data_IF_479562544522
#
_entry.id   IF_479562544522
#
_cell.length_a   1.000
_cell.length_b   1.000
_cell.length_c   1.000
_cell.angle_alpha   90.00
_cell.angle_beta   90.00
_cell.angle_gamma   90.00
#
_symmetry.space_group_name_H-M   'P 1'
#
loop_
_entity.id
_entity.type
_entity.pdbx_description
1 polymer ?
#
# COMPACT_ATOMS: atom_id res chain seq x y z
N UNK A 1 11.70 3.14 -7.08
CA UNK A 1 11.25 4.58 -6.23
C UNK A 1 9.95 5.53 -6.36
N UNK A 2 9.43 6.04 -5.24
CA UNK A 2 8.28 6.33 -5.80
C UNK A 2 8.32 8.07 -6.65
N UNK A 3 7.33 8.22 -7.76
CA UNK A 3 8.03 9.48 -8.03
C UNK A 3 8.37 10.56 -7.87
N UNK A 4 7.79 10.72 -6.42
CA UNK A 4 8.03 11.94 -5.73
C UNK A 4 9.30 12.43 -5.75
N UNK A 5 9.83 10.76 -5.02
CA UNK A 5 11.34 10.68 -4.42
C UNK A 5 12.35 11.44 -5.69
N UNK A 6 11.95 11.01 -6.81
CA UNK A 6 13.11 11.55 -7.67
C UNK A 6 12.58 13.29 -8.00
N UNK A 7 11.11 13.70 -7.47
CA UNK A 7 10.96 14.88 -8.21
C UNK A 7 11.28 15.75 -7.05
N UNK A 8 10.46 15.43 -5.76
CA UNK A 8 11.13 16.30 -4.82
C UNK A 8 11.94 15.99 -3.74
N UNK A 9 12.48 14.49 -4.03
CA UNK A 9 13.36 14.57 -2.93
C UNK A 9 13.00 13.97 -1.51
N UNK A 10 11.73 13.43 -1.51
CA UNK A 10 11.12 12.86 -0.79
C UNK A 10 10.03 12.26 -0.79
N UNK A 11 9.92 10.69 0.20
CA UNK A 11 9.06 9.76 0.03
C UNK A 11 7.47 10.31 0.69
N UNK A 12 6.55 10.47 -0.09
CA UNK A 12 5.44 10.24 0.69
C UNK A 12 5.11 8.80 1.36
N UNK A 13 4.26 8.79 3.03
CA UNK A 13 4.17 7.92 3.23
C UNK A 13 3.28 6.90 2.84
N UNK A 14 3.61 5.58 2.39
CA UNK A 14 2.87 4.42 1.67
C UNK A 14 1.84 4.64 2.56
N UNK A 15 0.60 3.52 2.08
CA UNK A 15 -0.62 3.11 2.96
C UNK A 15 -0.16 1.70 2.98
N UNK A 16 0.68 1.05 2.01
CA UNK A 16 0.97 -0.35 1.83
C UNK A 16 2.23 -0.58 1.45
N UNK A 17 3.18 -1.47 1.78
CA UNK A 17 4.14 -2.09 0.92
C UNK A 17 4.02 -2.94 -0.50
N UNK A 18 5.07 -2.66 -0.91
CA UNK A 18 5.13 -3.27 -2.29
C UNK A 18 4.39 -4.59 -2.14
N UNK A 19 5.22 -5.15 -1.07
CA UNK A 19 4.85 -7.10 -0.89
C UNK A 19 3.36 -6.74 0.00
N UNK A 20 3.26 -6.17 0.89
CA UNK A 20 1.36 -5.80 0.81
C UNK A 20 0.52 -5.73 -0.66
N UNK A 21 0.84 -4.55 -1.41
CA UNK A 21 0.05 -4.28 -2.59
C UNK A 21 0.05 -5.66 -3.25
N UNK A 22 0.81 -6.26 -3.57
CA UNK A 22 0.97 -7.49 -4.25
C UNK A 22 -0.15 -8.60 -3.48
N UNK A 23 -0.19 -8.99 -2.38
CA UNK A 23 -0.83 -9.86 -1.52
C UNK A 23 -2.13 -9.28 -1.91
N UNK A 24 -2.63 -8.11 -1.62
CA UNK A 24 -3.65 -7.45 -1.79
C UNK A 24 -4.10 -7.78 -3.08
N UNK A 25 -3.97 -7.31 -4.43
CA UNK A 25 -4.02 -7.41 -5.80
C UNK A 25 -4.88 -8.92 -5.64
N UNK A 26 -3.63 -9.69 -5.57
CA UNK A 26 -3.88 -11.22 -5.53
C UNK A 26 -4.91 -11.81 -4.55
N UNK A 27 -5.00 -11.31 -3.91
CA UNK A 27 -6.54 -11.91 -2.69
C UNK A 27 -7.84 -11.35 -2.94
N UNK A 28 -7.92 -10.25 -3.46
CA UNK A 28 -9.06 -9.38 -3.31
C UNK A 28 -9.51 -9.62 -4.76
N UNK A 29 -8.72 -9.88 -5.80
CA UNK A 29 -8.99 -9.62 -7.12
C UNK A 29 -8.95 -10.97 -7.99
N UNK A 30 -7.37 -11.87 -7.38
CA UNK A 30 -7.17 -13.18 -8.71
C UNK A 30 -6.34 -12.89 -8.95
N UNK A 31 -5.50 -11.55 -9.35
CA UNK A 31 -4.76 -11.42 -9.84
C UNK A 31 -3.25 -11.92 -9.32
N UNK A 32 -2.55 -12.72 -10.29
CA UNK A 32 -1.55 -13.62 -9.72
C UNK A 32 -0.26 -12.89 -10.04
N UNK A 33 -0.37 -12.38 -11.15
CA UNK A 33 1.30 -11.62 -12.26
C UNK A 33 1.06 -9.81 -11.84
N UNK A 34 1.77 -9.57 -11.09
CA UNK A 34 2.03 -8.10 -10.43
C UNK A 34 3.59 -7.40 -11.49
N UNK A 35 3.55 -6.99 -11.96
CA UNK A 35 4.82 -6.51 -12.24
C UNK A 35 4.86 -5.07 -11.88
N UNK A 36 6.42 -4.27 -11.18
CA UNK A 36 6.52 -3.26 -10.82
C UNK A 36 7.57 -2.67 -11.31
N UNK A 37 7.17 -1.81 -11.97
CA UNK A 37 8.74 -1.21 -12.73
C UNK A 37 9.01 -0.06 -12.24
N UNK A 38 10.79 -0.22 -12.37
CA UNK A 38 11.00 1.35 -11.19
C UNK A 38 10.93 2.62 -12.20
N UNK A 39 10.42 3.52 -11.25
CA UNK A 39 10.59 4.86 -11.95
C UNK A 39 11.85 5.49 -11.40
N UNK A 40 12.52 5.70 -12.88
CA UNK A 40 14.18 6.16 -12.42
C UNK A 40 13.86 7.02 -13.79
N UNK A 41 15.00 7.85 -14.22
CA UNK A 41 15.29 8.87 -14.91
C UNK A 41 14.46 8.53 -16.36
N UNK A 42 15.22 7.27 -16.84
CA UNK A 42 14.37 6.95 -18.76
C UNK A 42 12.94 6.91 -18.50
N UNK A 43 12.28 6.33 -17.06
CA UNK A 43 10.98 6.14 -17.51
C UNK A 43 10.25 7.65 -16.99
N UNK A 44 11.20 9.16 -16.69
CA UNK A 44 10.59 10.19 -15.70
C UNK A 44 10.74 10.93 -17.13
N UNK A 45 11.48 10.41 -18.44
CA UNK A 45 11.93 11.21 -19.41
C UNK A 45 11.30 10.29 -20.51
N UNK A 46 10.24 9.44 -20.11
CA UNK A 46 9.74 8.54 -21.78
C UNK A 46 8.61 9.71 -22.12
N UNK A 47 8.52 9.98 -23.62
CA UNK A 47 7.79 10.73 -24.31
C UNK A 47 6.36 9.54 -23.98
N UNK A 48 5.10 10.12 -24.02
CA UNK A 48 3.90 9.37 -23.68
C UNK A 48 3.41 8.33 -24.67
N UNK A 49 3.64 8.88 -25.92
CA UNK A 49 3.38 7.95 -26.90
C UNK A 49 4.48 6.73 -26.47
N UNK A 50 5.84 6.80 -26.31
CA UNK A 50 7.01 5.03 -26.65
C UNK A 50 6.27 4.60 -24.73
N UNK A 51 5.63 5.22 -24.05
CA UNK A 51 5.34 4.59 -22.88
C UNK A 51 4.12 4.06 -23.02
N UNK A 52 3.33 4.22 -24.12
CA UNK A 52 2.36 3.07 -24.74
C UNK A 52 2.53 1.97 -25.69
N UNK A 53 3.84 2.89 -26.44
CA UNK A 53 3.82 1.72 -27.51
C UNK A 53 5.25 0.64 -27.77
N UNK A 54 5.52 1.87 -26.90
CA UNK A 54 7.42 0.58 -26.80
C UNK A 54 7.38 -0.16 -25.70
N UNK A 55 6.76 0.88 -24.37
CA UNK A 55 6.83 -0.08 -22.86
C UNK A 55 5.65 -1.09 -23.17
N UNK A 56 4.40 -0.65 -22.86
CA UNK A 56 3.08 -1.27 -22.84
C UNK A 56 3.21 -1.99 -24.04
N UNK A 57 3.18 -1.70 -25.07
CA UNK A 57 2.41 -2.53 -26.49
C UNK A 57 3.29 -3.91 -26.48
N UNK A 58 4.95 -2.96 -26.94
CA UNK A 58 5.33 -4.16 -27.73
C UNK A 58 6.29 -4.47 -26.73
N UNK A 59 6.62 -4.28 -25.56
CA UNK A 59 7.74 -5.08 -24.47
C UNK A 59 6.67 -5.67 -23.64
N UNK A 60 5.19 -5.77 -23.17
CA UNK A 60 4.44 -6.32 -22.20
C UNK A 60 3.44 -7.00 -22.72
N UNK A 61 3.17 -6.59 -24.23
CA UNK A 61 2.40 -7.42 -24.75
C UNK A 61 0.65 -6.76 -24.22
N UNK A 62 0.43 -5.61 -24.23
CA UNK A 62 -0.76 -4.90 -23.48
C UNK A 62 -1.56 -4.89 -24.49
N UNK A 63 -2.80 -5.99 -24.82
CA UNK A 63 -3.96 -5.47 -25.74
C UNK A 63 -4.74 -4.85 -25.07
N UNK A 64 -5.45 -4.29 -23.86
CA UNK A 64 -5.89 -3.81 -23.35
C UNK A 64 -5.39 -3.09 -22.16
N UNK A 65 -5.54 -1.52 -22.20
CA UNK A 65 -5.25 -0.55 -21.24
C UNK A 65 -6.84 -0.38 -20.12
N UNK A 66 -6.42 0.02 -18.84
CA UNK A 66 -6.90 0.17 -17.89
C UNK A 66 -6.61 1.49 -17.64
N UNK A 67 -7.36 2.78 -16.79
CA UNK A 67 -6.95 4.08 -15.91
C UNK A 67 -7.85 4.57 -15.09
N UNK A 68 -7.16 5.44 -14.64
CA UNK A 68 -8.06 5.81 -13.63
C UNK A 68 -8.51 7.56 -14.59
N UNK A 69 -9.83 8.10 -14.09
CA UNK A 69 -9.84 9.55 -14.96
C UNK A 69 -8.76 10.78 -14.72
N UNK A 70 -8.06 10.72 -13.68
CA UNK A 70 -6.75 11.39 -13.46
C UNK A 70 -5.69 11.11 -13.38
N UNK A 71 -5.25 10.22 -14.68
CA UNK A 71 -4.23 9.14 -14.89
C UNK A 71 -3.14 10.49 -15.44
N UNK A 72 -2.01 10.78 -14.99
CA UNK A 72 -1.28 11.31 -16.21
C UNK A 72 -0.17 10.47 -15.77
N UNK A 73 1.02 10.30 -16.95
CA UNK A 73 2.09 9.81 -17.72
C UNK A 73 2.85 10.00 -18.95
N UNK A 74 4.07 9.44 -19.10
CA UNK A 74 4.71 9.85 -19.64
C UNK A 74 5.60 11.55 -19.12
N UNK A 75 6.58 11.99 -19.73
CA UNK A 75 7.50 13.18 -19.58
C UNK A 75 6.56 13.80 -19.01
N UNK A 76 6.63 14.70 -18.03
CA UNK A 76 6.06 16.11 -17.59
C UNK A 76 4.32 16.21 -17.53
N UNK A 77 4.07 14.97 -17.19
CA UNK A 77 2.91 14.06 -17.31
C UNK A 77 1.95 14.49 -18.44
N UNK A 78 2.34 14.67 -19.71
CA UNK A 78 2.01 15.45 -21.26
C UNK A 78 0.77 14.31 -21.67
N UNK A 79 0.64 12.81 -20.87
CA UNK A 79 -0.18 11.86 -21.19
C UNK A 79 -0.76 12.10 -20.17
N UNK A 80 -2.42 11.82 -20.54
CA UNK A 80 -3.90 12.24 -19.91
C UNK A 80 -4.49 10.77 -20.66
N UNK A 81 -5.61 10.59 -20.22
CA UNK A 81 -6.97 9.64 -20.56
C UNK A 81 -7.38 9.54 -21.97
N UNK A 82 -7.53 11.09 -22.31
CA UNK A 82 -8.08 11.25 -23.36
C UNK A 82 -7.08 11.01 -24.48
N UNK A 83 -5.29 11.16 -24.41
CA UNK A 83 -4.84 10.76 -25.12
C UNK A 83 -4.58 8.86 -25.19
N UNK A 84 -4.89 8.64 -24.02
CA UNK A 84 -4.29 7.15 -23.52
C UNK A 84 -5.74 6.12 -24.64
N UNK A 85 -6.67 7.41 -24.57
CA UNK A 85 -8.03 6.64 -25.07
C UNK A 85 -7.55 6.48 -27.02
N UNK A 86 -7.47 8.03 -27.26
CA UNK A 86 -7.15 8.05 -28.63
C UNK A 86 -5.81 6.97 -29.20
N UNK A 87 -4.80 6.99 -28.50
CA UNK A 87 -3.99 5.87 -28.89
C UNK A 87 -3.93 5.09 -28.99
N UNK A 88 -5.19 4.19 -27.71
CA UNK A 88 -5.26 2.95 -27.85
C UNK A 88 -6.08 2.12 -29.14
N UNK A 89 -7.21 3.03 -29.25
CA UNK A 89 -7.71 3.27 -30.62
C UNK A 89 -6.86 3.27 -32.06
N UNK A 90 -6.13 4.44 -32.16
CA UNK A 90 -5.14 4.09 -33.14
C UNK A 90 -4.02 2.97 -33.49
N UNK A 91 -3.97 1.88 -32.20
CA UNK A 91 -3.08 0.64 -31.99
C UNK A 91 -4.37 -0.11 -32.46
N UNK A 92 -5.46 0.05 -32.07
CA UNK A 92 -6.36 -1.33 -32.22
C UNK A 92 -6.29 -1.71 -31.21
N UNK A 93 -5.72 -1.38 -30.10
CA UNK A 93 -6.30 -2.35 -28.50
C UNK A 93 -7.45 -1.72 -27.63
N UNK A 94 -7.64 -1.90 -26.43
CA UNK A 94 -8.88 -1.52 -26.03
C UNK A 94 -8.37 -1.11 -24.66
N UNK A 95 -9.11 -0.13 -24.58
CA UNK A 95 -8.94 1.09 -23.05
C UNK A 95 -10.07 1.31 -22.55
N UNK A 96 -10.23 1.51 -20.76
CA UNK A 96 -11.29 1.94 -20.14
C UNK A 96 -10.56 2.88 -19.16
N UNK A 97 -11.36 4.14 -19.30
CA UNK A 97 -11.22 5.11 -18.14
C UNK A 97 -12.16 4.97 -17.32
N UNK A 98 -11.45 4.75 -15.83
CA UNK A 98 -12.22 4.48 -14.96
C UNK A 98 -12.74 5.59 -14.35
N UNK A 99 -13.89 5.73 -13.86
CA UNK A 99 -14.32 7.23 -13.17
C UNK A 99 -14.47 7.64 -12.13
N UNK A 100 -14.38 9.10 -11.56
CA UNK A 100 -14.32 9.04 -9.96
C UNK A 100 -14.88 8.52 -9.28
N UNK A 101 -14.73 7.36 -8.29
CA UNK A 101 -15.02 6.68 -7.38
C UNK A 101 -15.66 8.34 -5.85
N UNK A 102 -16.53 8.10 -5.95
CA UNK A 102 -17.03 8.86 -4.43
C UNK A 102 -17.91 7.72 -3.60
N UNK A 103 -17.46 7.99 -2.18
CA UNK A 103 -18.37 7.21 -1.17
C UNK A 103 -19.05 7.83 -0.10
N UNK A 104 -20.10 8.37 0.10
CA UNK A 104 -20.68 9.15 1.38
C UNK A 104 -20.87 10.95 0.70
N UNK A 105 -20.81 10.88 -0.55
CA UNK A 105 -20.52 12.26 -1.21
C UNK A 105 -18.82 12.62 -1.51
N UNK A 106 -17.52 11.67 -0.42
CA UNK A 106 -16.57 12.24 -0.43
C UNK A 106 -15.50 11.21 -1.38
N UNK A 107 -14.70 11.95 -2.58
CA UNK A 107 -13.87 11.18 -3.71
C UNK A 107 -13.18 9.95 -2.87
N UNK A 108 -13.38 8.86 -3.39
CA UNK A 108 -11.97 8.15 -2.52
C UNK A 108 -10.74 8.51 -3.24
N UNK A 109 -9.96 8.76 -2.44
CA UNK A 109 -8.50 9.18 -2.92
C UNK A 109 -7.54 8.67 -1.85
N UNK A 110 -6.18 8.38 -2.52
CA UNK A 110 -4.99 8.20 -0.98
C UNK A 110 -4.77 8.86 -0.24
N UNK A 111 -5.05 10.58 -0.80
CA UNK A 111 -4.68 11.43 0.08
C UNK A 111 -5.78 11.69 1.20
N UNK A 112 -6.78 11.19 0.59
CA UNK A 112 -8.09 10.81 2.10
C UNK A 112 -8.16 9.84 2.93
N UNK A 113 -7.69 8.95 2.34
CA UNK A 113 -6.87 7.54 2.79
C UNK A 113 -6.32 8.17 3.80
N UNK A 114 -4.98 8.23 3.60
CA UNK A 114 -4.11 8.69 4.50
C UNK A 114 -4.19 9.08 5.81
N UNK A 115 -5.12 10.39 5.90
CA UNK A 115 -5.78 11.36 6.47
C UNK A 115 -6.27 10.19 7.64
N UNK A 116 -7.47 9.67 7.17
CA UNK A 116 -8.25 8.18 8.06
C UNK A 116 -7.35 7.69 8.61
N UNK A 117 -6.04 6.78 8.06
CA UNK A 117 -5.22 6.04 9.16
C UNK A 117 -4.93 7.15 9.81
N UNK A 118 -3.77 8.37 9.80
CA UNK A 118 -3.33 9.17 10.47
C UNK A 118 -4.06 9.41 12.05
N UNK A 119 -5.24 9.34 11.66
CA UNK A 119 -6.37 10.15 13.27
C UNK A 119 -6.59 8.77 13.55
N UNK A 120 -6.30 7.81 13.31
CA UNK A 120 -6.92 6.08 13.57
C UNK A 120 -8.54 6.04 13.76
N UNK A 121 -9.24 6.39 12.31
CA UNK A 121 -10.34 6.13 11.82
C UNK A 121 -10.24 4.83 11.14
N UNK A 122 -9.70 3.69 11.47
CA UNK A 122 -9.76 2.93 10.92
C UNK A 122 -11.11 1.63 10.67
N UNK A 123 -11.94 2.16 10.84
CA UNK A 123 -13.07 1.51 10.10
C UNK A 123 -13.81 2.05 9.18
N UNK A 124 -13.26 3.58 9.39
CA UNK A 124 -13.87 4.67 8.08
C UNK A 124 -12.79 4.42 6.66
N UNK A 125 -11.44 4.01 7.11
CA UNK A 125 -10.36 4.15 6.42
C UNK A 125 -10.65 2.76 5.32
N UNK A 126 -11.21 1.42 6.44
CA UNK A 126 -11.58 0.42 5.77
C UNK A 126 -12.52 0.39 4.89
N UNK A 127 -13.24 1.54 4.61
CA UNK A 127 -14.92 1.47 3.67
C UNK A 127 -13.87 2.14 2.56
N UNK A 128 -13.14 3.08 2.87
CA UNK A 128 -12.72 3.84 1.65
C UNK A 128 -11.60 3.21 0.79
N UNK A 129 -10.92 2.55 1.70
CA UNK A 129 -9.61 1.25 1.01
C UNK A 129 -10.55 -0.03 0.25
N UNK A 130 -11.69 -0.54 0.51
CA UNK A 130 -12.24 -1.46 -0.23
C UNK A 130 -11.89 -2.83 0.84
N UNK A 131 -10.83 -2.70 1.91
CA UNK A 131 -10.33 -3.75 2.59
C UNK A 131 -9.89 -2.78 3.88
N UNK A 132 -9.82 -3.85 5.11
CA UNK A 132 -9.01 -3.60 6.34
C UNK A 132 -7.03 -2.94 5.85
N UNK A 133 -6.88 -2.11 6.87
CA UNK A 133 -5.37 -1.44 6.36
C UNK A 133 -4.37 -2.91 7.03
N UNK A 134 -3.27 -3.06 6.62
CA UNK A 134 -2.89 -4.33 6.76
C UNK A 134 -0.82 -3.76 6.62
N UNK A 135 -0.29 -4.23 7.60
CA UNK A 135 0.68 -4.46 8.02
C UNK A 135 1.50 -6.21 8.29
N UNK A 136 2.44 -6.38 7.30
CA UNK A 136 3.57 -7.45 7.09
C UNK A 136 4.58 -7.56 7.60
N UNK A 137 5.12 -8.11 8.20
CA UNK A 137 6.42 -7.88 8.59
C UNK A 137 6.79 -9.60 9.62
N UNK A 138 7.89 -9.73 9.44
CA UNK A 138 9.08 -10.84 9.96
C UNK A 138 8.56 -10.40 12.09
N UNK A 139 8.06 -11.40 12.58
CA UNK A 139 8.41 -11.17 14.22
C UNK A 139 9.21 -11.07 14.46
N UNK A 140 9.91 -9.63 15.36
CA UNK A 140 11.00 -9.45 15.99
C UNK A 140 10.96 -9.59 17.06
N UNK A 141 12.16 -9.96 17.81
CA UNK A 141 12.43 -10.71 19.43
C UNK A 141 11.85 -8.68 20.27
N UNK A 142 11.27 -8.74 21.35
CA UNK A 142 10.84 -8.04 21.84
C UNK A 142 11.88 -7.90 23.17
N UNK A 143 11.40 -7.17 24.25
CA UNK A 143 11.92 -6.95 25.74
C UNK A 143 11.19 -8.16 26.25
N UNK A 144 10.11 -9.04 25.67
CA UNK A 144 9.40 -10.53 26.39
C UNK A 144 8.65 -9.82 27.48
N UNK A 145 8.52 -8.62 28.27
CA UNK A 145 7.70 -7.99 29.52
C UNK A 145 6.79 -8.67 29.47
N UNK A 146 5.61 -8.66 27.75
CA UNK A 146 4.78 -9.36 28.17
C UNK A 146 4.57 -11.17 28.38
N UNK A 147 5.36 -11.68 28.32
CA UNK A 147 5.54 -13.05 28.63
C UNK A 147 5.68 -12.90 30.43
N UNK A 148 6.32 -12.43 31.21
CA UNK A 148 6.11 -12.10 32.74
C UNK A 148 4.98 -11.60 33.27
N UNK A 149 4.13 -11.43 32.66
CA UNK A 149 2.41 -11.19 33.33
C UNK A 149 0.94 -11.79 32.64
N UNK A 150 2.08 -13.16 31.41
CA UNK A 150 0.74 -13.61 31.34
C UNK A 150 0.15 -13.26 29.89
N UNK A 151 0.75 -12.26 28.82
CA UNK A 151 0.45 -11.68 27.80
C UNK A 151 1.66 -11.58 27.08
N UNK A 152 1.56 -12.86 26.07
CA UNK A 152 3.08 -12.82 25.13
C UNK A 152 2.28 -12.20 24.21
N UNK A 153 3.28 -11.11 23.71
CA UNK A 153 2.98 -10.48 22.38
C UNK A 153 4.25 -10.56 21.08
N UNK A 154 3.88 -10.57 20.29
CA UNK A 154 4.28 -9.94 18.87
C UNK A 154 4.65 -8.62 18.58
N UNK A 155 6.13 -8.66 18.30
CA UNK A 155 6.38 -7.13 17.62
C UNK A 155 6.72 -7.20 16.51
N UNK A 156 6.33 -6.06 15.95
CA UNK A 156 6.79 -5.78 14.75
C UNK A 156 7.56 -4.22 14.31
N UNK A 157 8.53 -4.60 13.56
CA UNK A 157 9.38 -3.44 13.52
C UNK A 157 8.16 -2.57 12.07
N UNK A 158 8.31 -1.59 12.69
CA UNK A 158 7.29 -0.81 10.96
C UNK A 158 8.23 -0.55 9.83
N UNK A 159 7.87 -1.15 9.12
CA UNK A 159 8.91 -0.60 7.33
C UNK A 159 8.95 0.87 8.07
N UNK A 160 10.19 1.40 7.01
CA UNK A 160 10.36 2.48 6.64
C UNK A 160 9.28 3.37 5.64
N UNK A 161 8.82 4.36 5.92
CA UNK A 161 8.21 4.97 5.01
C UNK A 161 6.75 4.55 4.67
N UNK A 162 6.45 3.46 5.74
CA UNK A 162 5.13 2.82 5.57
C UNK A 162 3.87 3.63 6.82
N UNK A 163 2.58 3.89 6.34
CA UNK A 163 2.01 4.59 7.13
C UNK A 163 1.02 3.91 8.65
N UNK A 164 2.02 4.35 9.63
CA UNK A 164 1.31 3.44 10.72
C UNK A 164 -0.44 4.42 10.74
N UNK A 165 -1.25 3.64 11.46
CA UNK A 165 -2.34 4.41 11.95
C UNK A 165 -1.92 5.19 13.57
N UNK A 166 -2.60 6.19 14.40
CA UNK A 166 -2.44 7.40 15.22
C UNK A 166 -2.13 6.15 16.26
N UNK A 167 -1.29 6.63 16.99
CA UNK A 167 -1.01 5.82 18.25
C UNK A 167 -2.52 5.57 18.96
N UNK A 168 -2.26 4.15 19.78
CA UNK A 168 -3.72 3.72 20.32
C UNK A 168 -3.56 2.02 20.48
N UNK A 169 -4.89 1.62 20.83
CA UNK A 169 -5.30 0.28 20.88
C UNK A 169 -6.14 -0.41 19.63
N UNK A 170 -5.89 -1.60 19.20
CA UNK A 170 -6.47 -1.75 17.56
C UNK A 170 -6.87 -3.21 17.81
N UNK A 171 -8.47 -3.46 17.30
CA UNK A 171 -8.72 -5.34 17.20
C UNK A 171 -8.03 -5.29 16.18
N UNK A 172 -6.99 -6.39 15.96
CA UNK A 172 -6.32 -7.00 14.87
C UNK A 172 -6.80 -8.11 14.15
N UNK A 173 -6.73 -8.81 13.13
CA UNK A 173 -6.70 -10.19 13.13
C UNK A 173 -5.33 -10.42 12.25
N UNK A 174 -4.25 -11.44 12.82
CA UNK A 174 -3.12 -11.64 12.22
C UNK A 174 -3.55 -13.17 11.47
N UNK A 175 -2.62 -12.91 10.31
CA UNK A 175 -2.37 -13.98 9.37
C UNK A 175 -1.07 -14.35 9.50
N UNK A 176 -1.28 -15.61 9.87
CA UNK A 176 0.16 -17.04 9.94
C UNK A 176 0.59 -17.62 8.84
N UNK A 177 1.90 -17.59 9.01
CA UNK A 177 2.82 -18.19 7.87
C UNK A 177 2.03 -19.65 7.22
N UNK A 178 1.52 -20.19 7.67
CA UNK A 178 0.57 -21.63 7.27
C UNK A 178 -1.20 -21.02 6.92
N UNK A 179 -1.23 -19.69 6.55
CA UNK A 179 -2.66 -19.30 6.15
C UNK A 179 -4.00 -19.27 7.14
N UNK A 180 -3.58 -20.04 8.37
CA UNK A 180 -4.43 -19.01 9.73
C UNK A 180 -5.16 -17.96 10.06
N UNK A 181 -5.71 -18.08 10.79
CA UNK A 181 -5.78 -16.70 11.27
C UNK A 181 -5.99 -16.30 12.57
N UNK A 182 -6.02 -15.90 13.26
CA UNK A 182 -6.02 -15.32 14.93
C UNK A 182 -6.83 -14.28 14.92
N UNK A 183 -7.32 -13.56 15.77
CA UNK A 183 -8.06 -12.40 16.32
C UNK A 183 -6.74 -12.07 17.67
N UNK A 184 -6.14 -10.85 17.52
CA UNK A 184 -5.64 -9.93 18.56
C UNK A 184 -5.46 -8.55 18.31
N UNK A 185 -5.04 -8.52 19.51
CA UNK A 185 -4.92 -6.90 20.04
C UNK A 185 -3.90 -6.01 19.62
N UNK A 186 -3.65 -5.17 18.97
CA UNK A 186 -2.38 -4.41 18.82
C UNK A 186 -2.44 -3.20 19.48
N UNK A 187 -1.16 -3.03 20.06
CA UNK A 187 -0.64 -1.40 20.29
C UNK A 187 0.48 -0.87 19.59
N UNK A 188 0.09 -0.02 19.01
CA UNK A 188 0.49 0.87 18.18
C UNK A 188 1.48 2.16 19.18
N UNK A 189 2.34 2.22 20.08
CA UNK A 189 2.84 3.28 20.63
C UNK A 189 4.58 3.62 20.90
N UNK A 190 5.38 4.21 21.75
CA UNK A 190 6.12 4.64 21.44
C UNK A 190 7.26 3.75 22.34
N UNK A 191 8.31 3.21 22.59
CA UNK A 191 9.09 2.48 23.23
C UNK A 191 10.64 3.80 23.43
N UNK A 192 10.61 4.58 25.09
CA UNK A 192 11.73 5.19 25.33
C UNK A 192 13.20 4.38 24.88
N UNK A 193 13.60 4.10 23.67
CA UNK A 193 15.17 4.48 23.42
C UNK A 193 16.20 5.23 24.42
N UNK A 194 17.41 4.56 24.66
CA UNK A 194 18.39 4.82 24.78
C UNK A 194 19.11 5.84 24.44
N UNK A 195 18.76 6.07 23.69
CA UNK A 195 19.26 6.58 21.66
C UNK A 195 18.09 7.87 21.19
N UNK A 196 18.59 8.55 21.27
CA UNK A 196 17.67 10.15 20.51
C UNK A 196 16.66 9.43 19.60
N UNK A 197 15.66 9.17 19.86
CA UNK A 197 14.15 8.97 19.20
C UNK A 197 13.51 8.01 20.17
N UNK A 198 11.65 8.49 20.00
CA UNK A 198 11.13 7.72 19.86
C UNK A 198 10.47 6.24 19.01
N UNK A 199 11.80 5.28 18.97
CA UNK A 199 10.88 4.51 18.25
C UNK A 199 9.33 3.99 17.95
N UNK A 200 8.87 4.05 17.09
CA UNK A 200 7.32 3.36 17.02
C UNK A 200 7.47 1.58 17.38
N UNK A 201 6.91 1.18 18.54
CA UNK A 201 6.63 0.02 18.33
C UNK A 201 5.32 -0.36 17.75
N UNK A 202 4.98 -1.74 17.48
CA UNK A 202 3.93 -2.28 16.63
C UNK A 202 3.81 -3.81 17.94
N UNK A 203 2.94 -3.55 18.38
CA UNK A 203 2.84 -5.12 19.60
C UNK A 203 1.51 -5.53 19.59
N UNK A 204 1.34 -7.04 18.94
CA UNK A 204 0.15 -7.93 19.13
C UNK A 204 0.07 -9.08 19.74
N UNK A 205 -0.92 -8.90 20.79
CA UNK A 205 -1.24 -10.08 22.06
C UNK A 205 -2.38 -10.83 20.87
N UNK A 206 -1.52 -12.34 20.87
CA UNK A 206 -2.67 -12.97 19.77
C UNK A 206 -4.16 -13.65 20.88
N UNK A 207 -5.19 -13.42 20.69
CA UNK A 207 -6.15 -13.98 21.27
C UNK A 207 -6.10 -15.65 21.13
N UNK A 208 -6.52 -16.70 22.23
CA UNK A 208 -6.27 -18.20 22.38
C UNK A 208 -5.39 -19.04 21.46
N UNK A 209 -4.50 -18.36 21.37
CA UNK A 209 -3.02 -18.19 20.29
C UNK A 209 -1.91 -19.31 21.28
N UNK A 210 -1.62 -20.35 21.70
CA UNK A 210 -0.26 -20.99 22.23
C UNK A 210 0.69 -21.81 21.37
N UNK A 211 1.46 -21.14 20.45
CA UNK A 211 2.60 -21.38 20.12
C UNK A 211 3.51 -20.13 19.75
N UNK A 212 4.34 -20.59 19.18
CA UNK A 212 5.92 -19.96 19.10
C UNK A 212 5.79 -19.14 17.48
N UNK A 213 5.66 -17.81 17.48
CA UNK A 213 5.86 -17.11 16.05
C UNK A 213 7.47 -16.09 15.92
#
# INVERSE_FOLDING_TARGET
>A
SHPDTLVFGRTPPLINTIEDRKRLISRLFGIEKVLFLPFDRAMMTMPWQDFIDDLLISTYGAVHLVAGHDYHFGHRNQGDPDKLLSRCRERGIGCDIIPQVTRDGITVSSTYIRTLIESGQMERAADFLGHRHCLTRTVTHGCRFGRTIGIPTVNLTPPDHVLLPARGVYVTRVFLPDGASVPGVTNIGTRPTVSDGDAVSVETFLLDFDGDL
#
